data_IF_706519684398
#
_entry.id   IF_706519684398
#
_cell.length_a   1.000
_cell.length_b   1.000
_cell.length_c   1.000
_cell.angle_alpha   90.00
_cell.angle_beta   90.00
_cell.angle_gamma   90.00
#
_symmetry.space_group_name_H-M   'P 1'
#
loop_
_entity.id
_entity.type
_entity.pdbx_description
1 polymer ?
#
# COMPACT_ATOMS: atom_id res chain seq x y z
N UNK A 1 4.08 13.91 -20.74
CA UNK A 1 5.74 13.37 -20.30
C UNK A 1 5.64 12.35 -19.03
N UNK A 2 6.43 11.99 -18.91
CA UNK A 2 6.71 10.48 -18.01
C UNK A 2 6.54 10.98 -16.85
N UNK A 3 6.08 10.21 -16.11
CA UNK A 3 6.18 10.06 -14.76
C UNK A 3 7.67 10.78 -13.76
N UNK A 4 8.52 10.07 -14.72
CA UNK A 4 9.98 10.54 -14.38
C UNK A 4 10.49 11.95 -14.39
N UNK A 5 10.29 12.55 -15.91
CA UNK A 5 9.88 13.53 -16.67
C UNK A 5 9.23 14.35 -15.38
N UNK A 6 7.72 13.97 -14.83
CA UNK A 6 6.94 14.78 -14.38
C UNK A 6 7.80 14.94 -12.42
N UNK A 7 8.09 14.14 -11.97
CA UNK A 7 8.82 14.37 -10.74
C UNK A 7 10.32 15.26 -10.57
N UNK A 8 11.26 15.32 -11.84
CA UNK A 8 12.18 15.58 -11.80
C UNK A 8 11.78 17.40 -12.07
N UNK A 9 10.81 17.42 -12.45
CA UNK A 9 10.15 19.02 -12.71
C UNK A 9 9.28 19.84 -11.53
N UNK A 10 8.61 18.51 -10.75
CA UNK A 10 7.81 19.30 -9.29
C UNK A 10 8.60 18.70 -8.46
N UNK A 11 8.56 19.34 -7.13
CA UNK A 11 8.88 18.94 -6.01
C UNK A 11 7.87 19.73 -4.62
N UNK A 12 7.11 18.82 -4.32
CA UNK A 12 6.44 18.90 -3.31
C UNK A 12 6.48 18.07 -1.79
N UNK A 13 6.11 19.03 -0.56
CA UNK A 13 6.62 18.21 0.24
C UNK A 13 5.39 19.11 1.49
N UNK A 14 4.43 18.17 2.22
CA UNK A 14 3.56 19.33 3.08
C UNK A 14 4.52 19.63 4.31
N UNK A 15 3.83 20.06 5.17
CA UNK A 15 4.85 20.72 6.20
C UNK A 15 4.41 20.22 7.29
N UNK A 16 3.25 19.06 7.71
CA UNK A 16 2.90 18.19 8.46
C UNK A 16 2.55 16.80 7.52
N UNK A 17 2.95 15.91 8.45
CA UNK A 17 2.60 14.33 8.65
C UNK A 17 3.91 13.38 9.54
N UNK A 18 3.45 12.10 8.42
CA UNK A 18 4.22 11.06 9.77
C UNK A 18 6.08 11.94 9.95
N UNK A 19 6.62 11.63 10.59
CA UNK A 19 8.08 11.20 10.93
C UNK A 19 9.09 10.83 9.46
N UNK A 20 10.15 11.43 9.40
CA UNK A 20 10.71 10.76 8.07
C UNK A 20 11.23 8.91 8.31
N UNK A 21 11.29 8.78 9.56
CA UNK A 21 11.72 7.43 9.98
C UNK A 21 10.35 6.86 9.37
N UNK A 22 8.92 7.07 9.36
CA UNK A 22 7.65 5.99 9.16
C UNK A 22 8.00 6.02 7.06
N UNK A 23 8.39 6.76 6.62
CA UNK A 23 8.34 6.90 5.27
C UNK A 23 9.22 6.31 4.44
N UNK A 24 8.30 5.26 3.43
CA UNK A 24 8.70 3.57 2.62
C UNK A 24 8.26 2.79 2.97
N UNK A 25 8.43 1.48 2.21
CA UNK A 25 8.13 0.31 2.00
C UNK A 25 8.14 -0.71 3.27
N UNK A 26 7.25 -0.99 4.05
CA UNK A 26 7.68 -2.13 4.99
C UNK A 26 6.61 -3.10 4.96
N UNK A 27 7.49 -4.34 5.22
CA UNK A 27 6.84 -6.00 5.45
C UNK A 27 7.01 -6.36 6.67
N UNK A 28 5.68 -7.03 6.92
CA UNK A 28 5.67 -7.55 8.11
C UNK A 28 6.09 -8.56 8.61
N UNK A 29 7.20 -8.85 9.49
CA UNK A 29 8.10 -10.36 9.35
C UNK A 29 7.23 -10.58 10.65
N UNK A 30 6.10 -10.15 12.13
CA UNK A 30 5.83 -10.99 12.33
C UNK A 30 4.25 -10.17 12.99
N UNK A 31 3.13 -10.90 13.61
CA UNK A 31 2.42 -9.92 14.31
C UNK A 31 1.81 -11.68 15.57
N UNK A 32 2.28 -11.08 16.90
CA UNK A 32 1.95 -12.07 18.31
C UNK A 32 0.78 -11.27 18.94
N UNK A 33 -0.31 -12.24 19.61
CA UNK A 33 -1.40 -12.03 19.40
C UNK A 33 -1.36 -11.73 21.49
N UNK A 34 -2.39 -11.47 22.17
CA UNK A 34 -2.43 -11.32 23.68
C UNK A 34 -2.05 -12.67 24.01
N UNK A 35 -3.10 -13.90 23.26
CA UNK A 35 -2.92 -15.21 23.44
C UNK A 35 -1.96 -15.96 23.06
N UNK A 36 -0.51 -15.73 23.00
CA UNK A 36 0.53 -15.76 23.08
C UNK A 36 0.99 -17.08 21.38
N UNK A 37 -0.21 -16.90 20.48
CA UNK A 37 -0.04 -17.19 18.85
C UNK A 37 0.52 -16.18 18.45
N UNK A 38 1.14 -16.67 17.35
CA UNK A 38 2.28 -15.83 16.25
C UNK A 38 2.30 -16.08 14.81
N UNK A 39 1.94 -15.00 13.88
CA UNK A 39 1.95 -15.22 12.30
C UNK A 39 3.23 -14.39 11.80
N UNK A 40 3.57 -15.35 11.15
CA UNK A 40 5.04 -14.97 10.35
C UNK A 40 5.01 -15.53 9.38
N UNK A 41 3.46 -16.05 8.70
CA UNK A 41 3.42 -16.87 7.30
C UNK A 41 2.71 -15.52 6.27
N UNK A 42 1.42 -15.04 6.50
CA UNK A 42 0.91 -13.53 6.18
C UNK A 42 1.84 -12.88 5.19
N UNK A 43 1.17 -12.41 4.50
CA UNK A 43 2.28 -11.40 3.52
C UNK A 43 2.15 -10.11 3.78
N UNK A 44 2.37 -9.55 4.50
CA UNK A 44 1.98 -7.99 4.41
C UNK A 44 2.92 -6.69 4.07
N UNK A 45 2.70 -6.34 3.47
CA UNK A 45 2.99 -4.98 2.84
C UNK A 45 2.20 -3.70 3.59
N UNK A 46 3.32 -2.69 4.14
CA UNK A 46 2.51 -1.39 4.14
C UNK A 46 3.36 -0.24 3.50
N UNK A 47 2.90 0.59 2.25
CA UNK A 47 4.14 1.87 1.67
C UNK A 47 2.95 3.31 2.77
N UNK A 48 3.98 3.61 3.55
CA UNK A 48 3.93 5.15 3.63
C UNK A 48 4.07 6.41 3.24
N UNK A 49 3.07 7.00 2.99
CA UNK A 49 3.73 8.11 2.39
C UNK A 49 3.68 9.33 3.32
N UNK A 50 3.08 10.77 3.39
CA UNK A 50 3.32 11.80 4.32
C UNK A 50 2.26 11.73 4.97
N UNK A 51 0.77 11.35 4.08
CA UNK A 51 -0.19 11.60 4.86
C UNK A 51 -1.53 10.76 4.99
N UNK A 52 -0.85 9.60 4.58
CA UNK A 52 -1.42 8.52 3.85
C UNK A 52 -0.67 7.14 3.70
N UNK A 53 -1.33 5.78 3.74
CA UNK A 53 -0.69 4.81 3.83
C UNK A 53 -1.66 4.28 2.88
N UNK A 54 -1.17 3.08 2.19
CA UNK A 54 -1.11 1.43 1.27
C UNK A 54 -0.69 0.53 2.59
N UNK A 55 -1.50 -0.56 2.54
CA UNK A 55 -1.45 -1.90 3.01
C UNK A 55 -2.31 -2.90 1.84
N UNK A 56 -1.25 -3.80 2.40
CA UNK A 56 -1.77 -5.24 1.44
C UNK A 56 -1.58 -6.70 2.22
N UNK A 57 -2.51 -7.42 3.03
CA UNK A 57 -2.15 -8.63 3.45
C UNK A 57 -2.85 -9.65 2.26
N UNK A 58 -2.13 -10.63 2.46
CA UNK A 58 -2.09 -11.37 1.39
C UNK A 58 -2.37 -12.44 2.58
N UNK A 59 -3.00 -14.36 1.81
CA UNK A 59 -2.19 -15.23 2.51
C UNK A 59 -0.49 -15.70 2.18
N UNK A 60 -0.43 -16.43 2.57
CA UNK A 60 1.33 -17.56 2.43
C UNK A 60 1.04 -17.51 0.65
N UNK A 61 1.84 -18.17 -0.16
CA UNK A 61 1.73 -17.96 -1.18
C UNK A 61 0.94 -19.27 -2.01
N UNK A 62 1.28 -20.02 -1.22
CA UNK A 62 0.77 -21.92 -1.68
C UNK A 62 -0.69 -21.93 -0.88
N UNK A 63 -1.18 -20.93 -0.51
CA UNK A 63 -2.85 -20.76 0.03
C UNK A 63 -3.45 -19.65 -1.08
N UNK A 64 -2.82 -18.92 -2.06
CA UNK A 64 -3.16 -17.97 -2.70
C UNK A 64 -3.97 -18.81 -3.98
N UNK A 65 -5.33 -18.21 -4.62
CA UNK A 65 -5.99 -18.55 -5.68
C UNK A 65 -4.99 -18.02 -6.97
N UNK A 66 -5.36 -19.17 -7.91
CA UNK A 66 -4.42 -18.71 -9.30
C UNK A 66 -5.12 -18.38 -10.21
N UNK A 67 -4.74 -17.49 -11.32
CA UNK A 67 -5.78 -16.62 -11.64
C UNK A 67 -6.82 -17.16 -12.91
N UNK A 68 -7.96 -16.46 -12.21
CA UNK A 68 -9.18 -17.19 -13.59
C UNK A 68 -10.57 -16.31 -13.32
N UNK A 69 -11.14 -16.24 -14.65
CA UNK A 69 -12.34 -15.66 -14.61
C UNK A 69 -12.73 -15.82 -13.12
N UNK A 70 -13.57 -14.41 -12.65
CA UNK A 70 -14.44 -14.69 -11.64
C UNK A 70 -15.92 -15.46 -10.95
N UNK A 71 -16.59 -16.10 -12.70
CA UNK A 71 -17.35 -16.76 -12.62
C UNK A 71 -17.06 -18.31 -12.29
N UNK A 72 -15.98 -18.45 -12.94
CA UNK A 72 -15.24 -19.93 -12.98
C UNK A 72 -14.54 -20.39 -11.39
N UNK A 73 -14.46 -19.46 -10.52
CA UNK A 73 -13.58 -19.89 -9.13
C UNK A 73 -15.05 -20.27 -8.85
N UNK A 74 -14.39 -21.64 -7.96
CA UNK A 74 -15.52 -22.48 -6.43
C UNK A 74 -15.89 -21.57 -5.55
N UNK A 75 -16.34 -21.88 -4.78
CA UNK A 75 -17.03 -21.32 -3.45
C UNK A 75 -15.60 -21.28 -2.66
N UNK A 76 -14.86 -22.29 -2.39
CA UNK A 76 -13.25 -22.27 -1.38
C UNK A 76 -12.65 -21.56 -2.16
N UNK A 77 -12.45 -21.23 -2.90
CA UNK A 77 -11.63 -20.22 -3.67
C UNK A 77 -12.04 -18.51 -3.62
N UNK A 78 -13.37 -18.60 -3.65
CA UNK A 78 -14.27 -17.11 -3.24
C UNK A 78 -13.56 -16.85 -1.82
N UNK A 79 -14.34 -17.61 -0.62
CA UNK A 79 -13.66 -17.44 0.45
C UNK A 79 -12.37 -17.02 0.59
N UNK A 80 -11.72 -17.44 0.18
CA UNK A 80 -9.82 -16.92 0.06
C UNK A 80 -9.42 -15.88 -0.55
N UNK A 81 -10.06 -15.50 -1.69
CA UNK A 81 -9.98 -13.78 -2.46
C UNK A 81 -10.60 -13.40 -1.47
N UNK A 82 -11.92 -13.65 -0.95
CA UNK A 82 -12.67 -12.44 -0.25
C UNK A 82 -11.97 -11.92 1.26
N UNK A 83 -11.14 -13.36 1.85
CA UNK A 83 -10.23 -13.23 2.75
C UNK A 83 -8.62 -12.35 2.78
N UNK A 84 -8.48 -12.14 1.66
CA UNK A 84 -7.16 -10.72 0.91
C UNK A 84 -7.85 -9.39 1.77
N UNK A 85 -6.78 -8.95 2.02
CA UNK A 85 -7.33 -7.19 3.12
C UNK A 85 -6.40 -6.31 1.81
N UNK A 86 -6.74 -4.99 1.56
CA UNK A 86 -5.70 -4.14 0.94
C UNK A 86 -6.86 -2.73 1.20
N UNK A 87 -6.42 -1.92 1.36
CA UNK A 87 -6.58 -0.81 1.44
C UNK A 87 -5.81 0.45 1.51
N UNK A 88 -6.04 1.76 1.43
CA UNK A 88 -5.58 2.99 1.70
C UNK A 88 -6.44 4.03 2.38
N UNK A 89 -5.54 4.99 3.07
CA UNK A 89 -6.36 5.93 4.76
C UNK A 89 -5.34 6.74 4.61
N UNK A 90 -6.33 7.62 4.41
CA UNK A 90 -5.56 9.17 5.24
C UNK A 90 -4.98 8.41 6.49
N UNK A 91 -3.74 9.67 7.02
CA UNK A 91 -3.31 8.69 8.65
C UNK A 91 -2.57 10.34 9.37
N UNK A 92 -3.13 10.21 10.75
CA UNK A 92 -2.77 11.40 10.85
C UNK A 92 -1.63 11.04 12.50
N UNK A 93 -0.50 11.79 12.45
CA UNK A 93 0.24 11.43 13.77
C UNK A 93 0.16 12.64 14.84
N UNK A 94 0.10 11.86 16.10
CA UNK A 94 -0.12 12.68 17.70
C UNK A 94 0.22 11.84 18.58
N UNK A 95 0.97 12.58 19.36
CA UNK A 95 1.58 11.66 20.17
C UNK A 95 2.08 10.27 20.66
N UNK A 96 2.90 10.46 19.33
CA UNK A 96 3.58 9.32 19.17
C UNK A 96 2.40 7.46 18.98
N UNK A 97 1.44 8.46 18.34
CA UNK A 97 0.25 7.38 17.97
C UNK A 97 0.15 7.54 16.42
N UNK A 98 -0.62 6.82 15.64
CA UNK A 98 -1.17 6.81 14.39
C UNK A 98 -2.46 6.58 14.43
N UNK A 99 -3.34 6.88 13.68
CA UNK A 99 -4.31 6.80 13.61
C UNK A 99 -5.04 7.27 12.23
N UNK A 100 -5.86 5.93 11.27
CA UNK A 100 -6.28 6.29 10.47
C UNK A 100 -7.83 6.64 10.01
N UNK A 101 -8.37 7.25 9.41
CA UNK A 101 -9.51 7.62 9.16
C UNK A 101 -10.01 7.60 7.30
N UNK A 102 -11.06 7.41 7.36
CA UNK A 102 -11.88 7.15 6.02
C UNK A 102 -11.21 6.40 4.92
N UNK A 103 -11.14 6.42 4.00
CA UNK A 103 -9.95 5.76 3.10
C UNK A 103 -11.25 4.37 2.01
N UNK A 104 -10.13 3.78 1.27
CA UNK A 104 -11.16 2.92 0.86
C UNK A 104 -10.86 1.58 1.09
N UNK A 105 -11.55 0.28 1.17
CA UNK A 105 -10.97 -1.00 1.42
C UNK A 105 -11.70 -1.91 0.87
N UNK A 106 -10.94 -3.13 0.67
CA UNK A 106 -11.21 -4.67 -0.02
C UNK A 106 -12.24 -4.76 1.21
N UNK A 107 -12.23 -4.87 2.29
CA UNK A 107 -13.08 -5.49 3.19
C UNK A 107 -14.21 -4.34 3.72
N UNK A 108 -15.43 -4.72 4.12
CA UNK A 108 -16.38 -4.03 4.28
C UNK A 108 -16.51 -3.47 5.66
N UNK A 109 -15.73 -3.84 6.69
CA UNK A 109 -15.47 -3.37 8.33
C UNK A 109 -14.04 -3.53 8.28
N UNK A 110 -13.68 -2.50 9.52
CA UNK A 110 -12.39 -1.96 10.23
C UNK A 110 -11.75 -2.98 10.58
N UNK A 111 -11.15 -4.17 10.52
CA UNK A 111 -10.57 -4.96 11.38
C UNK A 111 -9.55 -4.51 12.37
N UNK A 112 -8.93 -3.21 11.73
CA UNK A 112 -7.82 -2.66 12.58
C UNK A 112 -8.65 -1.40 13.26
N UNK A 113 -9.11 -1.52 14.24
CA UNK A 113 -9.86 -0.10 14.65
C UNK A 113 -8.93 1.08 15.57
N UNK A 114 -8.18 0.33 16.05
CA UNK A 114 -7.39 0.93 16.99
C UNK A 114 -6.15 1.67 16.64
N UNK A 115 -5.80 2.60 17.04
CA UNK A 115 -4.92 3.83 16.38
C UNK A 115 -3.43 2.88 17.09
N UNK A 116 -2.66 3.02 15.95
CA UNK A 116 -1.14 2.31 16.28
C UNK A 116 -0.03 3.29 17.10
N UNK A 117 0.75 2.68 18.37
CA UNK A 117 1.55 2.97 19.01
C UNK A 117 3.28 2.63 18.02
N UNK A 118 3.75 3.77 17.82
CA UNK A 118 4.43 3.20 17.07
C UNK A 118 6.13 3.59 17.46
N UNK A 119 7.35 2.78 17.56
CA UNK A 119 8.78 2.90 17.83
C UNK A 119 9.65 2.62 16.75
N UNK A 120 10.93 2.56 16.58
CA UNK A 120 11.56 2.57 16.09
C UNK A 120 12.95 2.23 16.34
N UNK A 121 13.74 1.21 15.44
CA UNK A 121 15.62 1.13 15.90
C UNK A 121 15.45 0.86 15.06
N UNK A 122 16.32 1.35 13.55
CA UNK A 122 17.06 0.41 12.94
C UNK A 122 16.07 0.97 11.56
N UNK A 123 16.18 -0.12 11.13
CA UNK A 123 14.75 -0.99 9.88
C UNK A 123 13.87 -1.45 10.74
N UNK A 124 13.75 -1.49 12.07
CA UNK A 124 12.98 -2.06 12.80
C UNK A 124 11.69 -0.97 13.22
N UNK A 125 10.62 -0.99 12.77
CA UNK A 125 9.15 -0.68 13.32
C UNK A 125 8.06 -1.37 14.43
N UNK A 126 7.74 -1.25 15.21
CA UNK A 126 6.69 -1.89 16.21
C UNK A 126 6.26 -1.26 16.76
N UNK A 127 5.08 -2.05 16.36
CA UNK A 127 3.29 -1.52 16.68
C UNK A 127 2.77 -2.28 17.65
N UNK A 128 2.52 -1.20 18.14
CA UNK A 128 1.61 -1.98 19.42
C UNK A 128 0.27 -1.36 19.33
N UNK A 129 -0.58 -2.51 19.47
CA UNK A 129 -1.89 -2.39 20.22
C UNK A 129 -2.03 -1.55 21.64
N UNK A 130 -3.41 -0.76 21.25
CA UNK A 130 -3.08 -0.09 22.82
C UNK A 130 -3.76 -0.47 23.36
N UNK A 131 -4.92 -1.53 22.91
CA UNK A 131 -5.36 -2.77 23.81
C UNK A 131 -4.86 -3.91 24.38
N UNK A 132 -3.39 -3.92 23.87
CA UNK A 132 -2.40 -5.09 24.01
C UNK A 132 -2.74 -5.81 23.59
N UNK A 133 -3.93 -6.63 22.02
CA UNK A 133 -4.60 -7.31 21.65
C UNK A 133 -3.30 -8.10 20.82
N UNK A 134 -2.01 -7.40 20.42
CA UNK A 134 -1.59 -7.75 19.20
C UNK A 134 0.02 -6.04 19.06
N UNK A 135 0.90 -7.03 19.07
CA UNK A 135 2.17 -6.54 18.74
C UNK A 135 2.03 -6.75 16.91
N UNK A 136 3.15 -5.98 15.85
CA UNK A 136 3.41 -5.83 15.20
C UNK A 136 5.02 -5.53 14.96
N UNK A 137 6.05 -6.34 14.22
CA UNK A 137 7.23 -6.24 13.70
C UNK A 137 7.41 -5.87 12.19
N UNK A 138 7.97 -4.93 12.04
CA UNK A 138 7.41 -4.08 10.68
C UNK A 138 9.10 -3.60 10.25
N UNK A 139 9.43 -4.52 8.88
CA UNK A 139 10.76 -4.07 8.30
C UNK A 139 10.82 -3.51 7.30
N UNK A 140 11.28 -1.80 7.26
CA UNK A 140 11.77 -1.67 6.20
C UNK A 140 12.29 -1.88 5.49
N UNK A 141 11.94 -1.82 4.21
CA UNK A 141 12.65 -2.59 2.60
C UNK A 141 13.65 -1.80 2.10
N UNK A 142 14.59 -2.23 2.31
CA UNK A 142 16.18 -1.93 1.75
C UNK A 142 16.07 -0.90 -0.04
N UNK A 143 16.02 0.01 -0.08
CA UNK A 143 15.64 0.77 -1.23
C UNK A 143 17.09 1.64 -1.61
N UNK A 144 17.39 1.71 -2.52
CA UNK A 144 18.53 3.01 -3.08
C UNK A 144 17.88 4.52 -2.94
N UNK A 145 18.36 5.28 -2.81
CA UNK A 145 17.84 6.97 -2.49
C UNK A 145 17.24 7.05 -3.97
N UNK A 146 16.20 7.14 -3.76
CA UNK A 146 15.19 7.65 -4.95
C UNK A 146 13.59 8.38 -5.00
N UNK A 147 12.85 8.20 -5.43
CA UNK A 147 11.46 8.68 -5.46
C UNK A 147 11.01 8.43 -4.24
N UNK A 148 10.15 9.39 -3.51
CA UNK A 148 9.15 9.51 -2.87
C UNK A 148 7.67 10.46 -3.50
N UNK A 149 6.90 9.12 -3.94
CA UNK A 149 6.11 9.65 -4.50
C UNK A 149 4.35 9.03 -3.62
N UNK A 150 3.85 10.31 -3.13
CA UNK A 150 2.17 9.85 -2.63
C UNK A 150 1.29 11.18 -3.30
N UNK A 151 0.55 10.34 -4.65
CA UNK A 151 -0.95 10.74 -5.05
C UNK A 151 -1.78 10.01 -4.67
N UNK A 152 -3.35 11.04 -4.27
CA UNK A 152 -4.34 10.60 -4.04
C UNK A 152 -4.95 10.53 -4.76
N UNK A 153 -5.82 9.55 -5.85
CA UNK A 153 -6.88 9.87 -6.59
C UNK A 153 -7.96 10.81 -6.04
N UNK A 154 -8.73 11.86 -6.89
CA UNK A 154 -9.45 12.59 -6.71
C UNK A 154 -10.83 12.25 -7.30
N UNK A 155 -10.29 11.62 -9.10
CA UNK A 155 -11.33 11.40 -9.80
C UNK A 155 -10.53 10.62 -10.82
N UNK A 156 -11.53 9.89 -11.90
CA UNK A 156 -11.25 8.88 -12.45
C UNK A 156 -12.78 9.65 -13.75
N UNK A 157 -12.41 9.65 -15.28
CA UNK A 157 -13.23 10.29 -15.89
C UNK A 157 -12.29 10.17 -16.99
N UNK A 158 -13.71 9.84 -18.70
CA UNK A 158 -13.97 9.95 -20.13
C UNK A 158 -13.69 10.96 -20.52
N UNK A 159 -12.44 12.05 -20.75
CA UNK A 159 -12.13 13.08 -21.31
C UNK A 159 -13.18 13.40 -22.39
N UNK A 160 -13.86 12.35 -23.20
CA UNK A 160 -14.77 12.41 -24.52
C UNK A 160 -16.66 12.69 -24.08
N UNK A 161 -16.55 11.47 -23.14
CA UNK A 161 -17.89 12.11 -23.05
C UNK A 161 -18.35 12.96 -21.80
N UNK A 162 -16.78 12.78 -20.58
CA UNK A 162 -17.16 13.53 -19.26
C UNK A 162 -17.87 12.66 -18.09
N UNK A 163 -17.78 11.81 -18.50
CA UNK A 163 -18.10 10.24 -18.09
C UNK A 163 -17.33 10.14 -16.46
N UNK A 164 -17.86 10.15 -15.51
CA UNK A 164 -16.94 9.80 -14.04
C UNK A 164 -17.15 8.30 -13.75
N UNK A 165 -15.83 7.94 -13.58
CA UNK A 165 -16.22 6.95 -12.53
C UNK A 165 -16.13 7.01 -11.14
N UNK A 166 -16.88 6.49 -10.08
CA UNK A 166 -16.92 6.72 -8.57
C UNK A 166 -15.76 5.67 -8.06
N UNK A 167 -14.62 6.19 -8.14
CA UNK A 167 -13.22 5.18 -7.87
C UNK A 167 -12.34 6.44 -7.07
N UNK A 168 -12.15 5.77 -5.32
CA UNK A 168 -10.96 6.03 -4.50
C UNK A 168 -9.81 5.87 -5.24
N UNK A 169 -8.87 5.77 -4.15
CA UNK A 169 -7.39 5.01 -4.34
C UNK A 169 -6.61 6.25 -4.33
N UNK A 170 -5.26 5.17 -5.12
CA UNK A 170 -3.52 6.41 -5.03
C UNK A 170 -2.68 5.21 -5.28
N UNK A 171 -1.46 5.90 -5.12
CA UNK A 171 -0.11 5.55 -5.65
C UNK A 171 0.97 6.10 -4.56
N UNK A 172 1.47 4.80 -3.93
CA UNK A 172 2.69 5.45 -3.29
C UNK A 172 4.05 4.92 -4.16
N UNK A 173 5.48 6.03 -4.73
CA UNK A 173 6.40 5.34 -4.70
C UNK A 173 7.39 5.51 -3.75
N UNK A 174 8.43 4.65 -3.19
CA UNK A 174 9.03 4.53 -2.46
C UNK A 174 10.99 4.06 -3.16
N UNK A 175 11.32 4.54 -3.45
CA UNK A 175 12.65 4.03 -4.23
C UNK A 175 12.18 3.04 -5.22
N UNK A 176 12.54 1.73 -4.83
CA UNK A 176 12.56 0.73 -5.55
C UNK A 176 11.12 0.29 -5.68
N UNK A 177 10.05 0.48 -4.68
CA UNK A 177 8.88 -0.26 -4.48
C UNK A 177 7.95 0.68 -4.64
N UNK A 178 6.99 0.12 -5.11
CA UNK A 178 5.62 1.37 -5.49
C UNK A 178 4.38 0.46 -4.94
N UNK A 179 2.99 1.01 -4.41
CA UNK A 179 1.84 0.37 -4.00
C UNK A 179 0.41 0.77 -4.87
N UNK A 180 -0.28 0.77 -5.18
CA UNK A 180 -1.51 1.28 -5.72
C UNK A 180 -2.62 0.66 -5.05
N UNK A 181 -4.29 1.66 -4.60
CA UNK A 181 -5.10 1.09 -4.75
C UNK A 181 -6.25 1.89 -5.34
N UNK A 182 -7.11 1.00 -6.14
CA UNK A 182 -7.77 1.28 -6.90
C UNK A 182 -9.56 0.50 -6.55
N UNK A 183 -10.31 1.76 -5.98
CA UNK A 183 -11.15 1.26 -5.41
C UNK A 183 -12.35 0.91 -6.09
N UNK A 184 -13.39 0.49 -5.64
CA UNK A 184 -15.11 0.12 -6.74
C UNK A 184 -15.26 1.51 -7.29
N UNK A 185 -15.48 0.82 -9.02
CA UNK A 185 -16.39 1.91 -9.52
C UNK A 185 -17.39 2.33 -8.96
N UNK A 186 -18.64 1.15 -8.53
CA UNK A 186 -19.42 1.15 -8.51
C UNK A 186 -20.09 0.95 -6.58
N UNK A 187 -19.94 1.44 -5.67
CA UNK A 187 -20.53 1.38 -4.17
C UNK A 187 -21.68 -0.13 -4.43
N UNK A 188 -20.96 -0.92 -3.63
CA UNK A 188 -21.95 -1.87 -3.15
C UNK A 188 -23.32 -1.10 -2.07
N UNK A 189 -24.48 -1.78 -2.75
CA UNK A 189 -25.28 -1.04 -2.44
C UNK A 189 -26.00 -1.83 -1.06
N UNK A 190 -25.31 -2.99 -0.43
CA UNK A 190 -25.80 -3.26 0.32
C UNK A 190 -24.69 -4.27 1.25
N UNK A 191 -23.78 -3.46 2.43
CA UNK A 191 -22.68 -3.46 3.28
C UNK A 191 -22.38 -4.64 4.84
N UNK A 192 -24.13 -4.90 4.72
CA UNK A 192 -24.76 -5.52 6.01
C UNK A 192 -23.49 -7.01 6.09
N UNK A 193 -23.22 -7.60 5.13
CA UNK A 193 -22.73 -9.30 5.12
C UNK A 193 -21.26 -8.63 4.55
N UNK A 194 -20.56 -9.59 5.66
CA UNK A 194 -19.12 -9.57 4.86
C UNK A 194 -19.07 -10.17 3.52
N UNK A 195 -17.82 -9.80 3.04
CA UNK A 195 -17.40 -9.70 1.81
C UNK A 195 -17.37 -11.23 0.98
N UNK A 196 -17.24 -12.04 2.53
CA UNK A 196 -17.04 -13.70 1.89
C UNK A 196 -18.12 -13.94 1.88
N UNK A 197 -19.43 -13.44 2.50
CA UNK A 197 -20.46 -14.35 2.14
C UNK A 197 -21.21 -13.89 1.09
N UNK A 198 -21.34 -12.44 0.52
CA UNK A 198 -21.16 -11.76 -0.81
C UNK A 198 -20.33 -12.57 -2.14
N UNK A 199 -19.62 -13.15 -1.61
CA UNK A 199 -18.98 -13.83 -3.11
C UNK A 199 -19.26 -15.02 -2.96
N UNK A 200 -19.79 -15.79 -2.07
CA UNK A 200 -20.35 -16.85 -2.04
C UNK A 200 -21.65 -17.05 -2.27
N UNK A 201 -22.25 -15.89 -1.97
CA UNK A 201 -23.83 -15.98 -2.40
C UNK A 201 -23.64 -16.15 -4.14
N UNK A 202 -22.56 -15.45 -4.46
CA UNK A 202 -22.83 -14.69 -6.20
C UNK A 202 -21.62 -15.48 -7.21
N UNK A 203 -21.48 -17.06 -6.22
CA UNK A 203 -21.20 -17.89 -6.67
C UNK A 203 -21.56 -18.66 -8.34
N UNK A 204 -20.98 -18.42 -9.56
CA UNK A 204 -21.12 -18.60 -10.74
C UNK A 204 -21.98 -17.29 -11.77
N UNK A 205 -22.23 -16.12 -11.02
CA UNK A 205 -22.64 -15.13 -11.30
C UNK A 205 -21.50 -13.85 -11.66
N UNK A 206 -21.01 -14.07 -12.59
CA UNK A 206 -19.85 -12.76 -13.16
C UNK A 206 -20.68 -11.24 -12.82
N UNK A 207 -21.71 -11.25 -13.06
CA UNK A 207 -22.49 -10.10 -12.68
C UNK A 207 -22.61 -9.46 -11.65
N UNK A 208 -22.43 -10.63 -10.26
CA UNK A 208 -22.77 -9.96 -8.97
C UNK A 208 -21.50 -9.98 -8.26
N UNK A 209 -20.49 -11.22 -8.94
CA UNK A 209 -19.17 -10.97 -8.21
C UNK A 209 -17.94 -10.03 -8.66
N UNK A 210 -18.61 -9.69 -9.86
CA UNK A 210 -17.56 -8.03 -10.59
C UNK A 210 -17.95 -7.09 -9.84
N UNK A 211 -18.92 -6.49 -9.07
CA UNK A 211 -18.48 -5.06 -7.87
C UNK A 211 -18.22 -5.82 -6.81
N UNK A 212 -18.27 -6.52 -6.67
CA UNK A 212 -17.70 -7.42 -5.00
C UNK A 212 -16.44 -7.75 -4.82
N UNK A 213 -15.35 -7.46 -5.97
CA UNK A 213 -14.16 -8.05 -6.30
C UNK A 213 -13.86 -6.62 -7.38
N UNK A 214 -14.38 -6.11 -7.58
CA UNK A 214 -13.56 -4.30 -8.31
C UNK A 214 -12.65 -3.70 -7.56
N UNK A 215 -11.81 -4.21 -6.58
CA UNK A 215 -10.79 -3.62 -5.76
C UNK A 215 -9.30 -3.96 -6.13
N UNK A 216 -8.63 -3.48 -6.30
CA UNK A 216 -7.16 -3.34 -6.32
C UNK A 216 -6.34 -3.00 -5.36
N UNK A 217 -5.71 -3.67 -4.38
CA UNK A 217 -4.51 -3.22 -4.01
C UNK A 217 -3.24 -4.19 -4.43
N UNK A 218 -2.10 -3.55 -5.10
CA UNK A 218 -1.09 -3.88 -5.91
C UNK A 218 -0.07 -3.48 -5.20
N UNK A 219 0.98 -3.92 -5.26
CA UNK A 219 2.45 -3.90 -4.41
C UNK A 219 3.49 -4.54 -5.79
N UNK A 220 4.03 -3.88 -6.39
CA UNK A 220 4.90 -4.02 -7.22
C UNK A 220 6.67 -3.64 -6.87
N UNK A 221 7.59 -4.20 -7.11
CA UNK A 221 8.96 -3.63 -7.48
C UNK A 221 9.74 -3.26 -8.80
N UNK A 222 10.69 -2.24 -8.61
CA UNK A 222 11.40 -1.68 -9.69
C UNK A 222 11.66 -0.14 -10.12
N UNK A 223 11.67 0.74 -11.10
CA UNK A 223 12.00 1.60 -11.28
C UNK A 223 11.58 2.31 -11.73
N UNK A 224 11.30 3.79 -11.97
CA UNK A 224 10.72 4.81 -12.37
C UNK A 224 11.40 4.98 -14.37
N UNK A 225 12.40 4.44 -14.30
CA UNK A 225 13.13 4.25 -15.80
C UNK A 225 12.64 2.58 -16.30
N UNK A 226 12.30 1.50 -15.28
CA UNK A 226 11.84 0.48 -15.60
C UNK A 226 10.67 -0.18 -15.61
N UNK A 227 9.90 0.64 -15.21
CA UNK A 227 8.54 0.32 -14.57
C UNK A 227 8.52 -0.40 -13.45
N UNK A 228 7.84 -0.44 -12.83
CA UNK A 228 7.39 -1.56 -11.46
C UNK A 228 6.48 -2.88 -11.67
N UNK A 229 6.61 -3.65 -11.56
CA UNK A 229 6.28 -5.01 -11.69
C UNK A 229 5.49 -5.24 -10.74
N UNK A 230 4.06 -5.98 -10.47
CA UNK A 230 3.42 -6.35 -9.63
C UNK A 230 3.90 -7.58 -9.18
N UNK A 231 4.19 -7.58 -8.16
CA UNK A 231 4.32 -8.79 -7.01
C UNK A 231 3.31 -9.45 -6.19
N UNK A 232 2.31 -8.86 -5.69
CA UNK A 232 1.78 -8.97 -4.79
C UNK A 232 0.50 -7.92 -5.31
N UNK A 233 -0.82 -8.96 -5.27
CA UNK A 233 -2.14 -8.09 -5.52
C UNK A 233 -2.86 -8.84 -4.83
N UNK A 234 -4.16 -8.19 -4.03
CA UNK A 234 -5.54 -8.86 -4.35
C UNK A 234 -6.02 -9.34 -5.61
N UNK A 235 -5.79 -9.02 -6.69
CA UNK A 235 -6.48 -9.16 -7.81
C UNK A 235 -5.19 -10.03 -8.27
N UNK A 236 -5.21 -11.49 -8.54
CA UNK A 236 -4.22 -12.56 -9.16
C UNK A 236 -3.84 -12.51 -10.51
N UNK A 237 -4.99 -12.36 -11.43
CA UNK A 237 -4.63 -11.83 -12.46
C UNK A 237 -3.46 -10.70 -13.21
N UNK A 238 -3.46 -9.91 -11.42
CA UNK A 238 -2.23 -8.56 -11.89
C UNK A 238 -0.80 -9.55 -11.70
N UNK A 239 -0.92 -9.99 -10.88
CA UNK A 239 0.88 -10.63 -10.70
C UNK A 239 1.55 -10.68 -12.15
N UNK A 240 2.86 -10.03 -11.92
CA UNK A 240 3.55 -10.30 -13.59
C UNK A 240 3.30 -9.07 -14.03
N UNK A 241 2.38 -8.34 -13.90
CA UNK A 241 1.89 -7.08 -15.24
C UNK A 241 2.61 -6.00 -14.32
N UNK A 242 2.65 -4.62 -15.36
CA UNK A 242 3.26 -3.29 -14.90
C UNK A 242 1.98 -2.68 -13.53
N UNK A 243 2.38 -2.09 -13.12
CA UNK A 243 1.79 -1.41 -11.94
C UNK A 243 1.02 -0.47 -12.18
N UNK A 244 1.46 0.48 -13.40
CA UNK A 244 1.05 1.62 -14.13
C UNK A 244 0.55 1.44 -15.29
N UNK A 245 -0.32 1.71 -15.30
CA UNK A 245 -0.95 1.53 -17.04
C UNK A 245 -0.27 2.91 -18.03
N UNK A 246 -0.18 1.90 -19.59
CA UNK A 246 0.69 3.20 -20.43
C UNK A 246 -0.01 4.28 -20.81
N UNK A 247 0.56 5.98 -20.17
CA UNK A 247 -0.33 7.15 -20.92
C UNK A 247 0.75 8.03 -20.35
N UNK A 248 0.45 9.54 -20.16
CA UNK A 248 1.03 10.83 -20.13
C UNK A 248 0.77 11.16 -18.67
N UNK A 249 1.86 11.64 -17.85
CA UNK A 249 1.51 12.74 -17.00
C UNK A 249 1.50 13.91 -17.50
N UNK A 250 0.61 14.77 -16.70
CA UNK A 250 0.94 16.29 -16.57
C UNK A 250 0.75 16.76 -15.30
N UNK A 251 1.31 17.84 -15.46
CA UNK A 251 0.92 19.00 -14.08
C UNK A 251 -0.18 20.11 -14.54
N UNK A 252 -0.89 20.37 -13.61
CA UNK A 252 -1.76 21.41 -13.52
C UNK A 252 -1.03 22.62 -12.76
N UNK A 253 -0.72 23.48 -12.68
CA UNK A 253 0.01 24.31 -11.78
C UNK A 253 -1.07 25.14 -10.88
N UNK A 254 -2.21 25.91 -11.56
CA UNK A 254 -3.12 26.43 -10.78
C UNK A 254 -4.45 25.25 -9.83
N UNK A 255 -4.22 24.09 -9.90
CA UNK A 255 -4.94 23.43 -8.84
C UNK A 255 -3.66 22.71 -8.24
N UNK A 256 -2.46 22.62 -8.00
CA UNK A 256 -1.46 21.98 -8.01
C UNK A 256 -1.68 20.34 -7.87
N UNK A 257 -2.06 19.64 -8.80
CA UNK A 257 -2.87 18.50 -9.00
C UNK A 257 -2.15 17.95 -10.41
N UNK A 258 -1.82 16.41 -10.36
CA UNK A 258 -1.34 15.62 -11.22
C UNK A 258 -2.27 14.77 -12.20
N UNK A 259 -2.25 14.91 -13.40
CA UNK A 259 -3.14 13.96 -14.52
C UNK A 259 -2.76 13.37 -15.65
N UNK A 260 -3.09 12.16 -14.88
CA UNK A 260 -2.72 10.73 -15.73
C UNK A 260 -3.48 10.64 -16.94
N UNK A 261 -3.52 10.54 -18.19
CA UNK A 261 -4.17 9.79 -19.24
C UNK A 261 -3.46 8.79 -19.74
N UNK A 262 -4.44 7.68 -19.90
CA UNK A 262 -3.78 6.43 -19.76
C UNK A 262 -5.47 5.76 -20.97
N UNK A 263 -4.90 4.68 -21.49
CA UNK A 263 -6.03 3.90 -22.36
C UNK A 263 -6.41 2.60 -21.45
N UNK A 264 -7.69 2.46 -21.25
CA UNK A 264 -8.22 1.39 -20.70
C UNK A 264 -9.76 0.39 -21.56
N UNK A 265 -9.39 -0.67 -21.66
CA UNK A 265 -10.28 -1.59 -22.86
C UNK A 265 -11.00 -0.43 -24.04
N UNK A 266 -9.88 0.51 -24.72
CA UNK A 266 -10.20 1.33 -25.79
C UNK A 266 -10.27 2.26 -25.60
N UNK A 267 -10.89 2.83 -24.29
CA UNK A 267 -11.00 4.20 -23.68
C UNK A 267 -10.18 4.75 -23.51
N UNK A 268 -9.99 5.92 -23.78
CA UNK A 268 -8.70 7.06 -22.98
C UNK A 268 -10.00 7.87 -21.56
N UNK A 269 -8.96 7.62 -20.55
CA UNK A 269 -9.55 8.24 -19.68
C UNK A 269 -8.74 8.46 -18.79
N UNK A 270 -8.78 9.86 -18.34
CA UNK A 270 -8.00 10.38 -17.30
C UNK A 270 -8.30 10.33 -15.54
N UNK A 271 -7.20 10.22 -14.92
CA UNK A 271 -7.09 10.03 -13.38
C UNK A 271 -6.31 11.64 -13.53
N UNK A 272 -7.20 12.10 -12.25
CA UNK A 272 -6.32 13.28 -11.12
C UNK A 272 -6.28 13.11 -9.93
N UNK A 273 -5.19 13.31 -9.54
CA UNK A 273 -4.47 13.12 -8.14
C UNK A 273 -4.18 14.64 -7.99
N UNK A 274 -4.42 14.47 -5.91
CA UNK A 274 -4.31 15.42 -5.19
C UNK A 274 -2.41 15.09 -5.16
N UNK A 275 -1.60 15.65 -4.86
CA UNK A 275 -0.01 15.93 -4.77
C UNK A 275 0.38 15.41 -3.03
N UNK A 276 0.36 14.78 -2.13
CA UNK A 276 0.86 14.32 -1.21
C UNK A 276 2.25 14.98 -0.88
N UNK A 277 2.89 14.07 -1.73
CA UNK A 277 4.58 14.52 -1.75
C UNK A 277 4.90 14.23 -3.01
N UNK A 278 5.76 14.89 -3.76
CA UNK A 278 6.85 14.33 -5.00
C UNK A 278 8.29 15.16 -4.09
N UNK A 279 8.99 14.07 -4.02
CA UNK A 279 10.93 14.31 -3.85
C UNK A 279 11.43 13.28 -4.40
N UNK A 280 12.06 13.18 -5.85
CA UNK A 280 13.00 13.02 -6.56
C UNK A 280 13.58 12.10 -6.10
N UNK A 281 14.51 12.54 -4.79
CA UNK A 281 14.91 11.98 -4.25
C UNK A 281 15.13 12.22 -2.69
N UNK A 282 14.87 10.39 -2.23
CA UNK A 282 14.60 10.39 -0.94
C UNK A 282 15.45 9.64 0.00
N UNK A 283 16.26 9.51 0.93
CA UNK A 283 17.22 9.27 1.22
C UNK A 283 15.63 7.45 2.35
N UNK A 284 16.29 6.81 1.93
CA UNK A 284 15.38 5.96 3.12
C UNK A 284 15.92 4.92 4.26
N UNK A 285 16.46 5.53 5.41
CA UNK A 285 17.19 5.63 6.37
C UNK A 285 16.96 4.62 6.81
N UNK A 286 17.60 3.29 7.00
CA UNK A 286 18.38 1.99 7.64
C UNK A 286 18.36 2.29 9.21
N UNK A 287 18.92 3.39 9.20
CA UNK A 287 19.89 3.18 10.59
C UNK A 287 18.80 4.23 11.34
N UNK A 288 18.98 3.91 12.83
CA UNK A 288 18.07 5.29 13.98
C UNK A 288 19.35 6.06 14.47
N UNK A 289 19.86 7.08 14.67
CA UNK A 289 21.00 7.99 15.67
C UNK A 289 20.51 7.77 17.08
N UNK A 290 21.95 6.73 17.33
CA UNK A 290 22.43 6.20 18.78
C UNK A 290 23.42 7.80 19.55
N UNK A 291 23.68 7.78 20.41
CA UNK A 291 24.39 8.33 21.55
C UNK A 291 25.85 7.67 21.43
N UNK A 292 26.85 8.28 21.67
CA UNK A 292 28.07 8.10 21.57
C UNK A 292 28.18 6.81 22.88
N UNK A 293 27.57 6.70 23.78
CA UNK A 293 27.96 5.66 24.69
C UNK A 293 27.53 4.39 24.37
N UNK A 294 26.23 4.65 23.74
CA UNK A 294 25.72 3.00 22.74
C UNK A 294 26.86 2.67 21.97
N UNK A 295 26.81 3.46 21.03
CA UNK A 295 27.79 3.33 19.83
C UNK A 295 29.16 2.79 20.18
N UNK A 296 29.80 3.40 21.03
CA UNK A 296 31.09 2.84 21.74
C UNK A 296 31.25 1.28 22.57
N UNK A 297 29.74 1.31 23.50
CA UNK A 297 29.59 -0.22 23.95
C UNK A 297 29.40 -1.15 22.81
N UNK A 298 28.02 -1.09 21.59
CA UNK A 298 28.06 -1.70 20.64
C UNK A 298 29.06 -2.01 19.83
N UNK A 299 30.23 -1.29 19.75
CA UNK A 299 31.64 -1.40 18.99
C UNK A 299 32.25 -2.68 20.03
N UNK A 300 32.69 -1.77 21.59
CA UNK A 300 33.06 -2.81 22.40
C UNK A 300 32.68 -4.57 22.38
N UNK A 301 31.31 -4.91 22.33
CA UNK A 301 30.79 -5.43 22.48
C UNK A 301 30.77 -6.61 21.08
N UNK A 302 31.66 -6.21 20.19
CA UNK A 302 31.47 -6.57 18.48
C UNK A 302 31.25 -8.11 18.76
N UNK A 303 32.17 -8.80 19.06
CA UNK A 303 32.56 -10.40 19.31
C UNK A 303 31.36 -11.30 19.45
N UNK A 304 30.07 -10.39 20.47
CA UNK A 304 29.12 -10.86 20.29
C UNK A 304 28.01 -10.58 19.71
N UNK A 305 28.13 -9.02 19.46
CA UNK A 305 26.85 -8.31 19.01
C UNK A 305 26.47 -8.50 17.66
N UNK A 306 28.12 -8.76 16.75
CA UNK A 306 27.81 -8.51 15.43
C UNK A 306 28.02 -9.94 15.10
N UNK A 307 28.52 -10.76 15.13
CA UNK A 307 28.56 -11.64 14.70
C UNK A 307 27.51 -12.50 13.61
N UNK A 308 26.26 -12.28 13.83
CA UNK A 308 25.48 -12.52 12.62
C UNK A 308 24.44 -11.49 12.22
N UNK A 309 25.00 -10.30 12.14
CA UNK A 309 24.40 -8.92 12.01
C UNK A 309 24.17 -8.64 10.35
N UNK A 310 22.77 -8.29 9.90
CA UNK A 310 22.52 -7.59 8.59
C UNK A 310 21.49 -7.66 8.53
N UNK A 311 20.60 -6.71 7.76
CA UNK A 311 19.93 -5.76 7.53
C UNK A 311 18.57 -6.58 7.01
N UNK A 312 17.47 -6.82 7.85
CA UNK A 312 16.62 -7.49 7.50
C UNK A 312 15.12 -7.34 6.49
N UNK A 313 14.67 -8.34 5.63
CA UNK A 313 13.77 -7.39 4.89
C UNK A 313 12.34 -8.35 5.43
#
# INVERSE_FOLDING_TARGET
MTLQELINRVTRSPDQGVPDWMLGCFRRRCISFANGESDSDTIVYWLQSRNFTIDLRLPRAADQVSPAPLEDYPAEDLMILASYEGWLAPCEWADRKMSWYGGTALQLTNRWPEPAELRRVGNCMVEFAPSGAYVEDWRLQPSSPGPLVGLRLLEEYDPQTGHRFARDGGLIICGDYAARVLGRSVPLTDNSLPLSEMAVSAVGSREQLTPVFDFETSVASGSLEQGYTVEHSTQPGRVGLPLLEQGSFSWNEDLERVEQAFSHNGQNRVRVFEVDVINPHWEFALTTPSNPQAEAWFLHESDTLRRYTGVMT
#
